data_IF_214944614257
#
_entry.id   IF_214944614257
#
_cell.length_a   1.000
_cell.length_b   1.000
_cell.length_c   1.000
_cell.angle_alpha   90.00
_cell.angle_beta   90.00
_cell.angle_gamma   90.00
#
_symmetry.space_group_name_H-M   'P 1'
#
loop_
_entity.id
_entity.type
_entity.pdbx_description
1 polymer ?
#
# COMPACT_ATOMS: atom_id res chain seq x y z
N UNK A 1 6.01 -29.92 4.77
CA UNK A 1 6.53 -29.67 3.10
C UNK A 1 6.47 -28.15 3.08
N UNK A 2 6.89 -26.81 3.29
CA UNK A 2 6.68 -25.50 2.89
C UNK A 2 6.81 -25.29 1.32
N UNK A 3 6.01 -24.75 0.43
CA UNK A 3 6.22 -24.12 -0.55
C UNK A 3 6.75 -23.06 -0.64
N UNK A 4 8.29 -22.53 -1.13
CA UNK A 4 9.27 -21.57 -1.53
C UNK A 4 8.69 -20.77 -2.79
N UNK A 5 8.31 -19.57 -2.30
CA UNK A 5 7.87 -18.76 -3.36
C UNK A 5 9.04 -18.44 -4.77
N UNK A 6 8.38 -18.16 -5.86
CA UNK A 6 9.76 -18.23 -6.42
C UNK A 6 9.77 -16.39 -6.67
N UNK A 7 10.63 -15.48 -5.98
CA UNK A 7 11.47 -14.73 -6.37
C UNK A 7 12.60 -14.39 -7.59
N UNK A 8 12.17 -13.64 -8.78
CA UNK A 8 13.34 -13.60 -9.31
C UNK A 8 14.49 -12.88 -8.60
N UNK A 9 15.68 -13.62 -8.95
CA UNK A 9 16.93 -13.23 -8.84
C UNK A 9 17.48 -12.33 -9.26
N UNK A 10 17.26 -11.19 -8.68
CA UNK A 10 18.09 -9.74 -8.76
C UNK A 10 19.53 -10.15 -7.66
N UNK A 11 20.61 -10.86 -8.01
CA UNK A 11 21.75 -10.57 -7.45
C UNK A 11 21.76 -9.48 -7.41
N UNK A 12 22.66 -8.41 -6.11
CA UNK A 12 23.23 -7.40 -5.71
C UNK A 12 24.40 -8.50 -5.38
N UNK A 13 25.96 -8.46 -6.05
CA UNK A 13 27.35 -8.63 -5.94
C UNK A 13 27.60 -7.17 -4.26
N UNK A 14 26.97 -7.61 -2.95
CA UNK A 14 27.96 -7.34 -2.00
C UNK A 14 29.16 -8.35 -1.71
N UNK A 15 30.31 -7.93 -2.57
CA UNK A 15 31.75 -8.44 -2.37
C UNK A 15 32.78 -7.14 -2.15
N UNK A 16 33.14 -6.92 -1.03
CA UNK A 16 34.62 -6.21 -0.56
C UNK A 16 35.10 -4.95 -0.75
N UNK A 17 34.15 -4.40 -0.19
CA UNK A 17 34.39 -2.68 0.10
C UNK A 17 35.28 -2.62 1.69
N UNK A 18 36.55 -2.16 1.54
CA UNK A 18 37.80 -2.21 2.73
C UNK A 18 36.69 -0.76 3.07
N UNK A 19 35.99 -0.76 4.37
CA UNK A 19 35.83 0.23 5.24
C UNK A 19 36.41 1.66 4.72
N UNK A 20 36.25 2.90 4.28
CA UNK A 20 36.18 4.17 4.63
C UNK A 20 35.92 4.86 5.62
N UNK A 21 37.00 4.74 6.50
CA UNK A 21 36.49 5.78 7.94
C UNK A 21 36.28 6.70 7.74
N UNK A 22 34.94 7.25 8.58
CA UNK A 22 34.87 8.04 9.17
C UNK A 22 34.66 9.67 7.84
N UNK A 23 33.61 9.91 7.62
CA UNK A 23 33.20 11.33 7.15
C UNK A 23 31.19 11.39 7.25
N UNK A 24 31.11 12.27 8.00
CA UNK A 24 29.97 13.25 8.15
C UNK A 24 28.90 13.07 6.75
N UNK A 25 28.66 13.14 6.51
CA UNK A 25 27.56 12.82 5.37
C UNK A 25 25.88 13.31 5.89
N UNK A 26 25.74 14.53 5.99
CA UNK A 26 24.60 15.32 7.05
C UNK A 26 23.42 14.19 6.01
N UNK A 27 22.78 13.88 6.71
CA UNK A 27 21.50 13.69 5.97
C UNK A 27 20.42 14.60 5.13
N UNK A 28 20.53 14.40 3.79
CA UNK A 28 19.98 15.37 3.54
C UNK A 28 18.35 15.55 3.86
N UNK A 29 18.12 16.31 4.21
CA UNK A 29 16.59 17.01 4.61
C UNK A 29 16.28 17.68 3.30
N UNK A 30 16.25 17.01 2.42
CA UNK A 30 15.47 18.05 1.31
C UNK A 30 13.99 18.69 1.96
N UNK A 31 14.29 19.67 2.31
CA UNK A 31 12.89 20.54 3.17
C UNK A 31 12.03 20.38 1.91
N UNK A 32 11.30 19.23 2.00
CA UNK A 32 9.56 18.79 1.34
C UNK A 32 9.26 20.21 2.09
N UNK A 33 9.32 21.30 1.69
CA UNK A 33 8.83 22.54 1.77
C UNK A 33 7.26 22.06 1.99
N UNK A 34 6.17 21.92 3.22
CA UNK A 34 5.23 20.84 3.61
C UNK A 34 4.39 21.68 2.49
N UNK A 35 3.74 21.66 1.82
CA UNK A 35 3.02 22.60 0.65
C UNK A 35 1.39 22.08 2.30
N UNK A 36 0.88 22.93 1.97
CA UNK A 36 -0.48 23.14 3.27
C UNK A 36 -1.16 22.16 2.92
N UNK A 37 -1.28 21.37 2.28
CA UNK A 37 -2.30 20.54 1.39
C UNK A 37 -1.91 18.84 1.23
N UNK A 38 -1.15 18.48 2.18
CA UNK A 38 -0.34 17.52 2.44
C UNK A 38 -0.24 16.87 3.90
N UNK A 39 -0.81 17.48 4.50
CA UNK A 39 -0.55 16.62 5.88
C UNK A 39 -1.68 15.36 6.10
N UNK A 40 -1.96 14.42 6.74
CA UNK A 40 -2.42 13.46 6.93
C UNK A 40 -3.42 13.08 6.83
N UNK A 41 -4.26 14.21 6.90
CA UNK A 41 -6.05 14.34 7.01
C UNK A 41 -6.08 14.79 5.29
N UNK A 42 -5.02 15.19 5.30
CA UNK A 42 -5.55 15.28 3.01
C UNK A 42 -5.06 14.12 2.34
N UNK A 43 -4.22 13.56 2.90
CA UNK A 43 -4.15 11.76 2.23
C UNK A 43 -5.30 11.15 2.74
N UNK A 44 -5.69 10.87 4.08
CA UNK A 44 -7.05 10.24 4.07
C UNK A 44 -8.09 11.03 3.42
N UNK A 45 -8.50 12.08 3.53
CA UNK A 45 -9.09 12.54 2.18
C UNK A 45 -9.33 12.07 0.44
N UNK A 46 -7.91 12.02 0.13
CA UNK A 46 -7.68 11.51 -0.66
C UNK A 46 -7.92 9.89 -1.13
N UNK A 47 -7.99 9.24 0.26
CA UNK A 47 -7.39 7.81 0.46
C UNK A 47 -9.36 7.87 -0.12
N UNK A 48 -10.32 8.12 1.02
CA UNK A 48 -11.49 7.78 1.03
C UNK A 48 -12.34 8.92 -0.13
N UNK A 49 -12.10 8.91 -0.90
CA UNK A 49 -12.44 9.61 -2.07
C UNK A 49 -13.59 8.53 -2.78
N UNK A 50 -14.72 9.02 -3.29
CA UNK A 50 -15.55 7.68 -3.99
C UNK A 50 -14.80 6.84 -5.44
N UNK A 51 -14.31 8.32 -6.02
CA UNK A 51 -13.60 7.73 -6.88
C UNK A 51 -12.38 6.86 -6.94
N UNK A 52 -11.36 6.90 -6.11
CA UNK A 52 -10.45 6.32 -5.61
C UNK A 52 -11.04 4.49 -4.80
N UNK A 53 -12.07 4.78 -4.35
CA UNK A 53 -12.36 3.63 -3.67
C UNK A 53 -13.05 2.50 -4.87
N UNK A 54 -13.46 3.61 -6.13
CA UNK A 54 -14.29 2.61 -6.76
C UNK A 54 -13.00 2.18 -7.92
N UNK A 55 -11.62 2.92 -8.42
CA UNK A 55 -11.14 2.33 -8.69
C UNK A 55 -10.12 0.89 -7.95
N UNK A 56 -10.08 1.01 -6.55
CA UNK A 56 -9.51 0.41 -5.62
C UNK A 56 -10.38 -0.70 -6.10
N UNK A 57 -11.94 -1.18 -5.92
CA UNK A 57 -12.52 -2.34 -6.09
C UNK A 57 -12.20 -2.54 -7.53
N UNK A 58 -12.09 -2.09 -8.80
CA UNK A 58 -11.89 -2.57 -9.81
C UNK A 58 -10.64 -3.69 -9.98
N UNK A 59 -9.46 -2.73 -9.43
CA UNK A 59 -8.78 -3.60 -9.38
C UNK A 59 -8.48 -5.07 -8.60
N UNK A 60 -9.45 -4.86 -7.34
CA UNK A 60 -9.61 -6.16 -6.76
C UNK A 60 -10.38 -7.14 -7.82
N UNK A 61 -11.36 -6.59 -8.06
CA UNK A 61 -12.07 -7.37 -9.48
C UNK A 61 -11.35 -7.81 -10.36
N UNK A 62 -10.45 -7.19 -10.70
CA UNK A 62 -9.67 -7.58 -11.93
C UNK A 62 -8.33 -8.72 -11.13
N UNK A 63 -8.04 -8.29 -10.11
CA UNK A 63 -6.49 -9.56 -9.68
C UNK A 63 -7.39 -11.05 -9.50
N UNK A 64 -8.58 -10.82 -9.33
CA UNK A 64 -9.67 -12.20 -8.53
C UNK A 64 -8.30 -13.31 -7.73
N UNK A 65 -8.12 -12.66 -6.70
CA UNK A 65 -7.33 -13.12 -5.59
C UNK A 65 -8.68 -14.18 -5.48
N UNK A 66 -7.70 -15.03 -4.12
CA UNK A 66 -7.90 -16.46 -3.01
C UNK A 66 -8.73 -15.48 -2.39
N UNK A 67 -9.69 -15.66 -1.22
CA UNK A 67 -10.44 -15.34 -0.35
C UNK A 67 -9.16 -15.47 1.14
N UNK A 68 -9.55 -13.81 1.72
CA UNK A 68 -8.63 -14.05 3.36
C UNK A 68 -9.19 -14.55 4.32
N UNK A 69 -8.92 -14.57 5.28
CA UNK A 69 -9.03 -15.08 6.76
C UNK A 69 -10.37 -15.08 7.08
N UNK A 70 -11.14 -13.75 6.64
CA UNK A 70 -12.47 -14.15 6.70
C UNK A 70 -13.31 -14.71 5.66
N UNK A 71 -12.46 -15.17 4.67
CA UNK A 71 -13.63 -16.56 3.61
C UNK A 71 -14.07 -15.61 2.40
N UNK A 72 -13.96 -14.14 2.32
CA UNK A 72 -15.07 -13.46 1.67
C UNK A 72 -14.56 -13.75 0.35
N UNK A 73 -15.47 -14.12 -0.51
CA UNK A 73 -14.94 -13.96 -2.29
C UNK A 73 -14.90 -12.01 -2.73
N UNK A 74 -14.67 -11.86 -3.88
CA UNK A 74 -15.05 -10.69 -4.17
C UNK A 74 -15.91 -10.56 -5.47
N UNK A 75 -16.73 -11.38 -5.19
CA UNK A 75 -18.14 -11.62 -5.46
C UNK A 75 -19.12 -11.17 -4.45
N UNK A 76 -18.66 -11.45 -3.11
CA UNK A 76 -19.47 -11.06 -1.98
C UNK A 76 -18.94 -9.64 -1.87
N UNK A 77 -17.82 -9.27 -1.96
CA UNK A 77 -17.81 -7.75 -1.77
C UNK A 77 -18.78 -6.57 -1.58
N UNK A 78 -19.38 -6.92 -3.42
CA UNK A 78 -19.91 -5.66 -3.19
C UNK A 78 -21.80 -5.44 -2.63
N UNK A 79 -22.03 -6.93 -2.27
CA UNK A 79 -23.20 -6.75 -1.55
C UNK A 79 -23.00 -6.89 -0.01
N UNK A 80 -21.73 -7.13 0.50
CA UNK A 80 -21.26 -6.83 1.79
C UNK A 80 -21.42 -5.27 2.17
N UNK A 81 -20.98 -4.26 1.49
CA UNK A 81 -20.30 -3.15 1.04
C UNK A 81 -21.91 -2.47 1.25
N UNK A 82 -22.46 -2.60 0.34
CA UNK A 82 -24.52 -2.41 -0.02
C UNK A 82 -25.05 -2.67 1.83
N UNK A 83 -24.95 -3.65 2.12
CA UNK A 83 -25.54 -3.98 3.33
C UNK A 83 -24.82 -2.99 4.30
N UNK A 84 -23.54 -3.04 4.82
CA UNK A 84 -22.87 -2.39 5.73
C UNK A 84 -22.56 -0.40 5.46
N UNK A 85 -23.25 0.03 4.32
CA UNK A 85 -22.84 1.77 3.85
C UNK A 85 -22.77 2.04 5.42
N UNK A 86 -24.10 2.29 6.48
CA UNK A 86 -24.12 3.00 7.36
C UNK A 86 -22.79 2.67 8.58
N UNK A 87 -22.23 1.74 8.52
CA UNK A 87 -21.11 1.23 9.46
C UNK A 87 -20.03 1.67 9.10
N UNK A 88 -19.79 1.77 7.78
CA UNK A 88 -18.45 2.21 6.93
C UNK A 88 -18.64 3.81 6.55
N UNK A 89 -19.42 4.08 6.69
CA UNK A 89 -19.46 5.71 6.33
C UNK A 89 -18.68 6.33 7.89
N UNK A 90 -17.86 7.28 7.31
CA UNK A 90 -17.23 8.07 8.51
C UNK A 90 -18.85 9.54 8.34
N UNK A 91 -18.70 9.45 9.93
CA UNK A 91 -19.81 10.75 9.85
C UNK A 91 -19.00 11.73 10.24
#
# INVERSE_FOLDING_TARGET
MQREQKTVKTGFPCEGMAEPESTKGARSTSSLEPSEKDSAESLLDKLMHTGNLNEAYKRVKQNRGAAGVDGMTVDELMPYLKENKDAVSVK
#
